data_IF_953455997143
#
_entry.id   IF_953455997143
#
_cell.length_a   1.000
_cell.length_b   1.000
_cell.length_c   1.000
_cell.angle_alpha   90.00
_cell.angle_beta   90.00
_cell.angle_gamma   90.00
#
_symmetry.space_group_name_H-M   'P 1'
#
loop_
_entity.id
_entity.type
_entity.pdbx_description
1 polymer ?
#
# COMPACT_ATOMS: atom_id res chain seq x y z
N UNK A 1 2.66 -6.31 -7.54
CA UNK A 1 4.10 -5.10 -7.35
C UNK A 1 5.16 -5.82 -7.76
N UNK A 2 5.88 -5.04 -8.50
CA UNK A 2 6.95 -5.79 -9.14
C UNK A 2 8.23 -4.46 -9.48
N UNK A 3 9.47 -4.91 -9.10
CA UNK A 3 10.21 -3.80 -8.92
C UNK A 3 11.86 -3.90 -9.90
N UNK A 4 12.23 -2.74 -10.39
CA UNK A 4 13.17 -2.89 -11.57
C UNK A 4 13.86 -1.80 -11.20
N UNK A 5 15.42 -1.75 -11.83
CA UNK A 5 16.14 -0.87 -11.65
C UNK A 5 17.24 -1.62 -11.03
N UNK A 6 18.41 -0.50 -9.89
CA UNK A 6 19.46 -0.99 -9.28
C UNK A 6 19.39 -1.37 -7.86
N UNK A 7 18.08 -0.49 -7.19
CA UNK A 7 17.72 -0.41 -5.69
C UNK A 7 17.01 -1.45 -5.06
N UNK A 8 16.71 -2.09 -4.08
CA UNK A 8 16.44 -2.45 -3.15
C UNK A 8 15.25 -1.96 -2.58
N UNK A 9 14.38 -1.88 -2.62
CA UNK A 9 12.83 -0.96 -1.61
C UNK A 9 11.95 -2.43 -0.36
N UNK A 10 10.91 -1.13 0.42
CA UNK A 10 10.03 -2.15 1.16
C UNK A 10 8.91 -1.78 0.59
N UNK A 11 8.22 -2.36 -0.24
CA UNK A 11 6.72 -1.91 -0.36
C UNK A 11 5.73 -2.67 1.09
N UNK A 12 4.79 -1.07 1.72
CA UNK A 12 4.43 -0.89 2.46
C UNK A 12 2.82 -0.50 2.04
N UNK A 13 1.96 -0.73 2.64
CA UNK A 13 0.26 -0.25 2.44
C UNK A 13 -0.20 -0.21 4.04
N UNK A 14 -0.45 1.16 4.25
CA UNK A 14 -1.55 1.34 5.42
C UNK A 14 -2.86 0.81 5.53
N UNK A 15 -3.17 0.47 6.69
CA UNK A 15 -4.21 -0.44 7.28
C UNK A 15 -4.71 -1.57 5.97
N UNK A 16 -3.65 -2.32 5.52
CA UNK A 16 -3.81 -3.35 4.94
C UNK A 16 -3.08 -4.34 5.06
N UNK A 17 -3.32 -5.58 5.23
CA UNK A 17 -2.09 -6.85 5.50
C UNK A 17 -2.32 -8.33 3.86
N UNK A 18 -1.55 -9.04 3.59
CA UNK A 18 -1.91 -9.65 2.92
C UNK A 18 -0.52 -10.82 3.25
N UNK A 19 -1.15 -12.27 3.13
CA UNK A 19 0.13 -13.57 3.20
C UNK A 19 0.81 -13.43 2.28
N UNK A 20 2.46 -13.99 2.88
CA UNK A 20 3.22 -13.35 1.96
C UNK A 20 3.40 -14.59 1.40
N UNK A 21 2.71 -14.90 0.27
CA UNK A 21 2.35 -16.68 -0.55
C UNK A 21 2.00 -16.12 -1.78
N UNK A 22 2.04 -17.13 -2.77
CA UNK A 22 1.24 -17.54 -3.96
C UNK A 22 0.17 -16.51 -4.53
N UNK A 23 -0.89 -16.35 -3.65
CA UNK A 23 -2.07 -15.68 -4.04
C UNK A 23 -1.98 -13.88 -3.26
N UNK A 24 -1.64 -14.12 -2.19
CA UNK A 24 -1.72 -12.97 -1.22
C UNK A 24 -3.01 -13.70 0.15
N UNK A 25 -3.17 -14.51 0.07
CA UNK A 25 -4.60 -14.79 0.76
C UNK A 25 -4.24 -16.07 1.42
N UNK A 26 -4.51 -15.92 2.65
CA UNK A 26 -4.30 -17.57 3.59
C UNK A 26 -5.66 -18.96 2.46
N UNK A 27 -5.02 -19.82 2.39
CA UNK A 27 -5.68 -20.83 2.27
C UNK A 27 -7.03 -21.49 3.05
N UNK A 28 -6.54 -21.37 4.63
CA UNK A 28 -7.21 -21.35 5.59
C UNK A 28 -6.31 -21.72 6.92
N UNK A 29 -7.13 -22.02 7.85
CA UNK A 29 -6.55 -21.95 9.23
C UNK A 29 -5.19 -23.08 9.48
N UNK A 30 -4.54 -23.99 8.70
CA UNK A 30 -3.46 -24.51 8.23
C UNK A 30 -2.76 -23.77 7.86
N UNK A 31 -2.52 -22.57 6.87
CA UNK A 31 -1.55 -21.94 6.11
C UNK A 31 -0.72 -21.13 7.39
N UNK A 32 0.33 -21.34 7.33
CA UNK A 32 1.19 -20.67 8.36
C UNK A 32 2.10 -19.79 7.47
N UNK A 33 1.41 -19.28 6.23
CA UNK A 33 2.37 -17.99 5.84
C UNK A 33 2.08 -16.45 6.74
N UNK A 34 3.32 -16.07 6.42
CA UNK A 34 2.93 -14.58 7.40
C UNK A 34 2.03 -13.85 6.76
N UNK A 35 1.50 -13.33 7.47
CA UNK A 35 0.99 -11.72 7.37
C UNK A 35 1.23 -10.76 7.23
N UNK A 36 1.80 -10.17 6.05
CA UNK A 36 2.34 -9.10 6.16
C UNK A 36 1.88 -7.99 5.53
N UNK A 37 2.41 -6.40 6.11
CA UNK A 37 2.33 -5.45 5.35
C UNK A 37 3.44 -4.29 4.77
N UNK A 38 4.40 -5.36 5.07
CA UNK A 38 5.41 -4.84 4.45
C UNK A 38 6.29 -5.62 3.45
N UNK A 39 7.04 -5.50 2.71
CA UNK A 39 7.83 -6.61 1.71
C UNK A 39 8.98 -5.98 1.92
N UNK A 40 10.59 -6.52 1.42
CA UNK A 40 11.48 -6.31 0.91
C UNK A 40 11.32 -7.10 -0.46
N UNK A 41 11.61 -5.99 -1.69
CA UNK A 41 12.16 -6.71 -2.92
C UNK A 41 13.56 -5.70 -3.62
N UNK A 42 13.81 -6.56 -4.68
CA UNK A 42 15.09 -6.12 -5.51
C UNK A 42 14.93 -6.41 -6.68
N UNK A 43 15.99 -5.90 -7.61
CA UNK A 43 15.13 -6.11 -9.32
C UNK A 43 14.99 -7.43 -9.57
N UNK A 44 13.56 -7.35 -10.60
CA UNK A 44 13.11 -8.50 -11.21
C UNK A 44 12.52 -9.03 -10.40
N UNK A 45 11.73 -8.57 -8.84
CA UNK A 45 11.01 -9.06 -8.04
C UNK A 45 9.50 -8.97 -8.56
N UNK A 46 8.64 -9.68 -8.30
CA UNK A 46 7.55 -9.98 -8.13
C UNK A 46 6.82 -10.47 -7.61
N UNK A 47 5.63 -10.25 -7.03
CA UNK A 47 4.41 -10.66 -6.36
C UNK A 47 3.21 -9.78 -6.74
N UNK A 48 1.85 -10.54 -6.07
CA UNK A 48 0.71 -10.25 -6.14
C UNK A 48 -0.10 -10.78 -4.78
N UNK A 49 -0.91 -9.86 -4.73
CA UNK A 49 -1.91 -10.26 -3.83
C UNK A 49 -3.39 -9.53 -3.56
N UNK A 50 -4.43 -9.83 -3.08
CA UNK A 50 -5.75 -9.24 -2.72
C UNK A 50 -6.31 -8.51 -1.43
N UNK A 51 -6.70 -7.72 -1.33
CA UNK A 51 -7.42 -7.08 -0.08
C UNK A 51 -9.03 -6.50 -0.30
N UNK A 52 -9.62 -6.69 0.50
CA UNK A 52 -11.02 -6.07 0.89
C UNK A 52 -10.94 -5.14 1.41
N UNK A 53 -11.23 -4.07 0.73
CA UNK A 53 -10.49 -2.16 0.60
C UNK A 53 -11.49 -1.56 1.99
N UNK A 54 -10.54 -1.69 2.98
CA UNK A 54 -11.13 -0.95 4.09
C UNK A 54 -11.59 -1.92 5.20
N UNK A 55 -11.00 -2.93 5.19
CA UNK A 55 -11.14 -4.36 6.22
C UNK A 55 -10.81 -4.16 7.38
N UNK A 56 -12.35 -3.71 7.89
CA UNK A 56 -12.24 -3.57 9.47
C UNK A 56 -11.31 -2.04 10.09
N UNK A 57 -11.01 -1.20 8.77
CA UNK A 57 -10.31 0.02 9.41
C UNK A 57 -11.13 1.11 8.32
N UNK A 58 -11.81 0.75 7.40
CA UNK A 58 -13.06 2.09 6.56
C UNK A 58 -12.32 2.60 5.81
N UNK A 59 -13.16 3.72 5.15
CA UNK A 59 -12.92 4.75 4.08
C UNK A 59 -11.86 5.50 4.83
N UNK A 60 -10.77 5.74 3.54
CA UNK A 60 -9.98 6.57 4.43
C UNK A 60 -8.35 7.01 2.82
N UNK A 61 -7.84 7.44 2.94
CA UNK A 61 -6.37 7.91 2.14
C UNK A 61 -5.35 7.44 2.68
N UNK A 62 -5.75 5.94 2.24
CA UNK A 62 -4.18 5.08 2.84
C UNK A 62 -3.29 5.21 2.18
N UNK A 63 -2.12 5.67 2.70
CA UNK A 63 -0.83 5.46 2.01
C UNK A 63 -0.34 4.15 1.75
N UNK A 64 0.28 3.99 0.31
CA UNK A 64 1.18 3.16 0.14
C UNK A 64 2.43 3.77 -0.27
N UNK A 65 3.80 3.30 0.26
CA UNK A 65 4.72 3.89 0.04
C UNK A 65 6.14 2.82 0.19
N UNK A 66 7.09 3.31 -0.18
CA UNK A 66 8.44 2.63 0.11
C UNK A 66 8.80 3.02 0.94
N UNK A 67 9.33 1.85 2.12
CA UNK A 67 9.65 1.89 3.36
C UNK A 67 11.16 2.16 3.71
N UNK A 68 11.70 2.13 2.61
CA UNK A 68 12.85 2.81 3.03
C UNK A 68 12.97 4.53 3.14
N UNK A 69 13.27 5.30 4.24
CA UNK A 69 12.71 6.54 4.20
C UNK A 69 13.27 7.45 3.22
N UNK A 70 14.21 7.12 3.01
CA UNK A 70 15.12 8.39 1.86
C UNK A 70 14.04 8.04 0.51
N UNK A 71 13.87 6.95 0.11
CA UNK A 71 12.37 6.98 -1.25
C UNK A 71 11.26 7.36 -0.79
N UNK A 72 10.78 7.75 0.75
CA UNK A 72 9.37 7.89 1.21
C UNK A 72 9.45 9.43 0.59
N UNK A 73 10.43 10.08 1.49
CA UNK A 73 11.00 11.39 1.46
C UNK A 73 11.37 12.14 0.22
N UNK A 74 11.73 11.51 -0.90
CA UNK A 74 12.09 11.40 -2.18
C UNK A 74 10.62 11.27 -2.84
N UNK A 75 9.50 10.81 -2.61
CA UNK A 75 8.42 10.99 -3.22
C UNK A 75 8.14 9.53 -4.14
N UNK A 76 8.72 8.30 -3.23
CA UNK A 76 7.74 7.02 -3.92
C UNK A 76 6.80 6.93 -2.60
N UNK A 77 5.97 7.61 -2.90
CA UNK A 77 4.65 7.25 -1.91
C UNK A 77 2.94 7.41 -2.99
N UNK A 78 2.14 6.83 -2.54
CA UNK A 78 0.93 7.20 -3.55
C UNK A 78 -0.07 6.48 -2.32
N UNK A 79 -1.13 7.15 -2.48
CA UNK A 79 -2.63 6.75 -2.08
C UNK A 79 -3.95 5.39 -2.27
N UNK A 80 -4.26 4.92 -1.90
CA UNK A 80 -4.71 3.81 -2.07
C UNK A 80 -6.36 4.27 -1.19
N UNK A 81 -7.12 5.05 -1.84
CA UNK A 81 -8.65 5.92 -2.09
C UNK A 81 -9.38 5.14 -1.94
N UNK A 82 -9.91 4.59 -0.52
CA UNK A 82 -10.78 3.85 -0.19
C UNK A 82 -12.58 4.92 -0.06
N UNK A 83 -12.73 4.70 -0.62
CA UNK A 83 -14.31 5.65 -0.73
C UNK A 83 -15.43 4.65 -0.01
N UNK A 84 -16.26 5.88 1.05
CA UNK A 84 -17.23 5.16 1.59
C UNK A 84 -18.24 5.09 0.25
N UNK A 85 -19.57 4.23 0.04
CA UNK A 85 -20.58 4.14 -0.63
C UNK A 85 -21.30 5.28 -1.22
N UNK A 86 -20.98 6.44 -0.50
CA UNK A 86 -21.52 7.96 -0.87
C UNK A 86 -20.55 8.65 -1.86
N UNK A 87 -19.56 7.67 -1.96
CA UNK A 87 -17.91 8.17 -3.13
C UNK A 87 -16.97 9.28 -2.30
N UNK A 88 -17.36 9.51 -0.42
CA UNK A 88 -16.61 10.56 0.02
C UNK A 88 -15.72 10.16 0.74
N UNK A 89 -14.41 10.22 0.75
CA UNK A 89 -13.30 9.74 1.51
C UNK A 89 -12.90 11.14 2.56
N UNK A 90 -13.01 10.48 3.68
CA UNK A 90 -12.91 11.13 5.28
C UNK A 90 -11.12 11.96 5.26
N UNK A 91 -11.43 13.17 5.26
CA UNK A 91 -10.30 13.69 6.01
C UNK A 91 -9.20 13.97 4.40
N UNK A 92 -9.93 13.93 3.42
CA UNK A 92 -9.26 13.94 2.11
C UNK A 92 -9.76 15.36 1.34
N UNK A 93 -9.65 15.81 0.80
CA UNK A 93 -9.56 17.18 0.05
C UNK A 93 -8.64 17.51 -0.71
N UNK A 94 -8.89 16.63 -2.48
CA UNK A 94 -7.89 16.92 -3.61
C UNK A 94 -7.79 18.61 -3.93
N UNK A 95 -8.23 18.95 -3.64
CA UNK A 95 -8.44 20.73 -3.75
C UNK A 95 -7.81 21.02 -2.42
N UNK A 96 -7.24 20.73 -1.51
CA UNK A 96 -6.23 21.25 -0.43
C UNK A 96 -4.45 20.84 -0.72
N UNK A 97 -4.63 19.66 -1.71
CA UNK A 97 -3.21 19.24 -2.05
C UNK A 97 -3.11 20.27 -3.06
N UNK A 98 -2.89 20.97 -4.13
CA UNK A 98 -2.95 21.67 -5.45
C UNK A 98 -2.59 23.27 -4.77
N UNK A 99 -3.15 23.68 -3.58
CA UNK A 99 -2.74 25.44 -2.91
C UNK A 99 -1.07 25.16 -2.68
N UNK A 100 -0.73 24.09 -2.04
CA UNK A 100 0.66 23.86 -1.63
C UNK A 100 1.84 23.51 -2.16
N UNK A 101 1.53 23.69 -3.76
CA UNK A 101 2.77 23.62 -4.98
C UNK A 101 2.39 24.92 -5.61
N UNK A 102 2.01 25.49 -5.31
CA UNK A 102 2.15 26.70 -6.02
C UNK A 102 2.68 27.99 -4.80
N UNK A 103 3.35 28.21 -3.88
CA UNK A 103 4.09 29.19 -2.96
C UNK A 103 5.75 28.31 -3.14
#
# INVERSE_FOLDING_TARGET
MITHGEYYHTFHMHGHRWADNRTGLLEGPDDVSRVIDNKITGPADSFGFQVIAGENVGAGAWMYHCHVQSHSDMGMAGLFLVAKADGTIPGYDPHRLSAHRSG
#
